data_IF_729253132928
#
_entry.id   IF_729253132928
#
_cell.length_a   1.000
_cell.length_b   1.000
_cell.length_c   1.000
_cell.angle_alpha   90.00
_cell.angle_beta   90.00
_cell.angle_gamma   90.00
#
_symmetry.space_group_name_H-M   'P 1'
#
loop_
_entity.id
_entity.type
_entity.pdbx_description
1 polymer ?
#
# COMPACT_ATOMS: atom_id res chain seq x y z
N UNK A 1 31.40 -9.59 -7.33
CA UNK A 1 29.69 -9.90 -7.02
C UNK A 1 29.83 -10.24 -8.75
N UNK A 2 28.67 -11.63 -8.57
CA UNK A 2 28.53 -12.05 -10.20
C UNK A 2 27.14 -11.23 -10.33
N UNK A 3 27.30 -11.13 -11.85
CA UNK A 3 25.89 -10.56 -12.40
C UNK A 3 24.83 -10.55 -12.46
N UNK A 4 24.63 -12.51 -12.23
CA UNK A 4 23.48 -13.99 -12.02
C UNK A 4 22.76 -13.05 -10.69
N UNK A 5 23.57 -12.62 -9.05
CA UNK A 5 23.45 -12.34 -8.40
C UNK A 5 22.31 -11.02 -7.65
N UNK A 6 22.92 -10.17 -8.99
CA UNK A 6 22.29 -8.38 -8.90
C UNK A 6 20.42 -8.69 -9.52
N UNK A 7 20.48 -9.78 -10.61
CA UNK A 7 19.38 -10.17 -11.28
C UNK A 7 18.15 -10.50 -10.38
N UNK A 8 18.69 -11.22 -9.74
CA UNK A 8 17.93 -12.12 -8.31
C UNK A 8 17.57 -11.05 -7.14
N UNK A 9 18.53 -9.78 -7.00
CA UNK A 9 17.97 -9.00 -6.04
C UNK A 9 16.65 -8.47 -6.43
N UNK A 10 16.67 -8.00 -7.67
CA UNK A 10 15.33 -6.64 -8.50
C UNK A 10 13.97 -7.53 -8.68
N UNK A 11 14.06 -9.24 -9.08
CA UNK A 11 12.59 -9.70 -8.76
C UNK A 11 12.07 -9.39 -6.98
N UNK A 12 13.17 -8.61 -6.42
CA UNK A 12 12.76 -9.34 -4.91
C UNK A 12 12.07 -8.31 -4.37
N UNK A 13 12.47 -6.94 -4.73
CA UNK A 13 11.89 -5.15 -5.27
C UNK A 13 10.95 -5.10 -6.35
N UNK A 14 10.91 -5.35 -7.19
CA UNK A 14 9.98 -5.42 -8.18
C UNK A 14 8.41 -6.04 -8.51
N UNK A 15 8.82 -6.83 -7.81
CA UNK A 15 7.41 -7.87 -7.29
C UNK A 15 6.59 -7.20 -6.42
N UNK A 16 6.98 -6.89 -4.94
CA UNK A 16 5.72 -6.46 -4.46
C UNK A 16 5.64 -4.82 -4.62
N UNK A 17 6.33 -4.02 -5.63
CA UNK A 17 5.53 -2.57 -6.36
C UNK A 17 4.90 -3.33 -7.03
N UNK A 18 4.69 -4.06 -7.54
CA UNK A 18 4.07 -4.47 -8.46
C UNK A 18 2.51 -4.77 -7.93
N UNK A 19 2.96 -5.56 -6.93
CA UNK A 19 1.84 -6.41 -6.22
C UNK A 19 1.07 -4.80 -5.26
N UNK A 20 1.57 -4.16 -5.06
CA UNK A 20 1.11 -2.86 -4.25
C UNK A 20 -0.01 -2.18 -5.15
N UNK A 21 0.66 -1.68 -6.49
CA UNK A 21 0.45 -1.42 -7.64
C UNK A 21 -0.98 -1.75 -8.49
N UNK A 22 -0.94 -3.30 -8.50
CA UNK A 22 -2.32 -3.97 -8.83
C UNK A 22 -3.35 -4.23 -7.92
N UNK A 23 -3.36 -3.71 -6.48
CA UNK A 23 -4.11 -4.04 -5.63
C UNK A 23 -4.35 -2.59 -5.38
N UNK A 24 -3.67 -1.49 -5.75
CA UNK A 24 -4.64 -0.24 -5.84
C UNK A 24 -5.52 0.22 -6.96
N UNK A 25 -5.14 -0.47 -7.92
CA UNK A 25 -6.22 -0.94 -9.00
C UNK A 25 -7.17 -1.44 -8.40
N UNK A 26 -7.12 -2.89 -8.30
CA UNK A 26 -8.13 -4.10 -8.23
C UNK A 26 -9.05 -3.60 -7.14
N UNK A 27 -8.72 -3.27 -5.95
CA UNK A 27 -8.95 -3.48 -4.55
C UNK A 27 -10.23 -2.24 -4.84
N UNK A 28 -9.82 -0.65 -4.96
CA UNK A 28 -10.89 0.02 -4.95
C UNK A 28 -12.12 0.16 -6.26
N UNK A 29 -12.12 -0.84 -7.29
CA UNK A 29 -12.68 -1.28 -8.11
C UNK A 29 -13.66 -2.23 -7.93
N UNK A 30 -13.27 -3.79 -7.26
CA UNK A 30 -14.00 -4.32 -6.41
C UNK A 30 -14.90 -3.60 -5.48
N UNK A 31 -14.45 -2.79 -4.40
CA UNK A 31 -15.18 -2.03 -2.90
C UNK A 31 -16.14 -1.24 -3.88
N UNK A 32 -15.81 -0.54 -4.44
CA UNK A 32 -16.89 0.32 -5.57
C UNK A 32 -18.00 -0.41 -6.14
N UNK A 33 -18.10 -1.89 -5.97
CA UNK A 33 -19.51 -2.64 -6.40
C UNK A 33 -20.05 -3.22 -5.41
N UNK A 34 -19.29 -3.00 -3.83
CA UNK A 34 -20.09 -3.49 -3.06
C UNK A 34 -20.72 -2.06 -1.96
N UNK A 35 -20.16 -0.80 -2.53
CA UNK A 35 -19.90 0.52 -1.58
C UNK A 35 -20.96 1.51 -2.23
N UNK A 36 -22.39 1.82 -1.96
CA UNK A 36 -23.08 3.34 -2.34
C UNK A 36 -22.37 4.21 -3.38
N UNK A 37 -23.86 4.65 -4.34
CA UNK A 37 -23.48 5.26 -5.28
C UNK A 37 -23.26 5.98 -5.25
N UNK A 38 -22.68 7.36 -3.90
CA UNK A 38 -22.73 8.53 -3.33
C UNK A 38 -21.32 8.96 -2.88
N UNK A 39 -21.27 10.34 -2.81
CA UNK A 39 -19.85 10.93 -2.37
C UNK A 39 -19.13 10.19 -1.23
N UNK A 40 -20.06 9.63 -0.35
CA UNK A 40 -19.93 8.95 1.18
C UNK A 40 -19.51 7.35 0.65
N UNK A 41 -19.66 6.99 0.12
CA UNK A 41 -19.43 5.25 -0.85
C UNK A 41 -18.07 5.62 -1.02
N UNK A 42 -17.39 7.08 -1.98
CA UNK A 42 -16.37 7.03 -2.25
C UNK A 42 -15.22 7.57 -1.08
N UNK A 43 -15.28 8.04 -0.65
CA UNK A 43 -15.23 8.56 0.88
C UNK A 43 -14.55 7.16 1.56
N UNK A 44 -15.14 6.28 1.72
CA UNK A 44 -15.52 4.77 2.24
C UNK A 44 -14.51 4.26 1.42
N UNK A 45 -14.68 4.20 0.45
CA UNK A 45 -13.34 3.58 -0.70
C UNK A 45 -12.01 4.04 -0.53
N UNK A 46 -12.07 4.94 -0.33
CA UNK A 46 -10.56 6.13 -0.11
C UNK A 46 -10.04 5.23 0.94
N UNK A 47 -10.81 5.67 2.29
CA UNK A 47 -10.67 4.60 3.50
C UNK A 47 -9.97 3.44 3.25
N UNK A 48 -10.76 2.62 3.21
CA UNK A 48 -10.40 1.15 3.21
C UNK A 48 -9.70 0.70 2.25
N UNK A 49 -9.52 1.22 1.28
CA UNK A 49 -8.82 0.68 0.03
C UNK A 49 -6.97 1.50 0.39
N UNK A 50 -7.10 2.71 0.65
CA UNK A 50 -5.81 3.41 1.46
C UNK A 50 -5.59 2.73 2.86
N UNK A 51 -6.41 2.15 3.69
CA UNK A 51 -6.21 1.57 4.82
C UNK A 51 -6.16 0.34 4.22
N UNK A 52 -6.07 -0.63 3.76
CA UNK A 52 -5.44 -1.75 3.35
C UNK A 52 -4.23 -1.96 2.44
N UNK A 53 -4.21 -0.72 1.57
CA UNK A 53 -2.66 -0.25 0.94
C UNK A 53 -1.57 -0.05 1.48
N UNK A 54 -1.70 0.78 2.84
CA UNK A 54 -1.16 1.03 4.10
C UNK A 54 -0.75 0.41 4.62
N UNK A 55 -1.48 -0.99 5.26
CA UNK A 55 -1.42 -2.06 5.64
C UNK A 55 -0.59 -3.27 5.47
N UNK A 56 -0.94 -3.61 3.95
CA UNK A 56 -0.09 -4.63 3.20
C UNK A 56 0.99 -3.71 3.23
N UNK A 57 1.85 -2.62 2.36
CA UNK A 57 3.27 -2.01 2.41
C UNK A 57 3.92 -2.34 3.68
N UNK A 58 3.10 -1.91 5.16
CA UNK A 58 3.60 -1.93 5.94
C UNK A 58 4.33 -3.34 6.30
N UNK A 59 3.24 -4.23 6.55
CA UNK A 59 4.23 -6.06 6.20
C UNK A 59 5.04 -6.24 5.34
N UNK A 60 4.47 -5.97 3.62
CA UNK A 60 5.94 -6.35 3.36
C UNK A 60 7.23 -5.47 3.66
N UNK A 61 7.08 -4.03 3.86
CA UNK A 61 8.51 -3.47 4.13
C UNK A 61 8.87 -4.20 5.72
N UNK A 62 8.20 -4.45 6.35
CA UNK A 62 8.36 -5.07 7.73
C UNK A 62 8.98 -6.54 7.57
N UNK A 63 8.39 -7.22 6.81
CA UNK A 63 9.14 -8.45 6.82
C UNK A 63 10.77 -7.97 5.80
N UNK A 64 10.81 -7.52 4.62
CA UNK A 64 12.42 -7.24 3.78
C UNK A 64 12.87 -6.58 4.68
N UNK A 65 12.56 -5.64 6.02
CA UNK A 65 13.66 -4.97 6.54
C UNK A 65 14.44 -5.87 7.77
N UNK A 66 13.50 -6.99 8.40
CA UNK A 66 13.93 -8.19 8.61
C UNK A 66 14.88 -8.82 8.43
N UNK A 67 15.00 -8.64 7.05
CA UNK A 67 15.89 -9.64 6.37
C UNK A 67 17.63 -8.94 5.90
N UNK A 68 17.34 -7.70 6.43
CA UNK A 68 18.70 -6.50 5.65
C UNK A 68 18.69 -6.04 6.85
N UNK A 69 18.33 -5.92 7.86
CA UNK A 69 19.06 -4.77 9.11
C UNK A 69 19.01 -5.49 10.11
N UNK A 70 19.94 -6.09 11.07
CA UNK A 70 19.96 -6.37 12.18
C UNK A 70 19.78 -4.97 13.46
N UNK A 71 19.43 -4.21 12.77
CA UNK A 71 19.21 -3.33 13.55
C UNK A 71 17.88 -3.30 14.33
N UNK A 72 16.94 -3.67 13.27
CA UNK A 72 15.76 -3.51 13.25
C UNK A 72 15.53 -5.13 14.36
N UNK A 73 16.50 -5.79 14.55
CA UNK A 73 16.43 -7.07 15.91
C UNK A 73 15.62 -6.09 17.25
N UNK A 74 16.69 -5.07 17.18
CA UNK A 74 17.43 -4.68 18.31
C UNK A 74 16.14 -3.50 18.71
N UNK A 75 15.29 -2.48 17.71
CA UNK A 75 14.47 -1.82 18.49
C UNK A 75 13.00 -2.55 18.57
N UNK A 76 12.89 -3.78 18.26
CA UNK A 76 11.49 -4.77 18.50
C UNK A 76 11.52 -4.86 19.67
N UNK A 77 12.60 -5.58 20.70
CA UNK A 77 12.91 -5.60 22.26
C UNK A 77 12.50 -4.21 22.77
N UNK A 78 13.57 -3.24 22.49
CA UNK A 78 13.83 -1.80 23.39
C UNK A 78 12.75 -0.67 23.12
N UNK A 79 12.55 -0.71 22.13
CA UNK A 79 11.57 0.63 21.66
C UNK A 79 10.38 0.21 20.70
N UNK A 80 9.44 -0.76 20.98
CA UNK A 80 8.20 -0.77 20.22
C UNK A 80 7.19 0.20 19.44
N UNK A 81 7.37 1.76 20.23
CA UNK A 81 6.52 2.41 19.95
C UNK A 81 7.28 3.50 18.45
N UNK A 82 8.45 3.36 18.44
CA UNK A 82 9.58 3.83 17.61
C UNK A 82 9.37 3.11 16.39
N UNK A 83 9.69 2.01 16.49
CA UNK A 83 9.83 0.41 15.07
C UNK A 83 7.81 1.35 15.10
N UNK A 84 6.70 1.19 15.60
CA UNK A 84 5.61 1.48 15.04
C UNK A 84 5.63 3.23 14.23
N UNK A 85 5.73 3.98 14.72
CA UNK A 85 6.31 5.16 13.96
C UNK A 85 6.88 5.02 12.61
N UNK A 86 7.78 4.43 13.23
CA UNK A 86 8.82 4.58 11.54
C UNK A 86 8.39 3.66 10.29
N UNK A 87 7.79 1.99 10.81
CA UNK A 87 7.15 1.58 9.61
C UNK A 87 5.64 1.78 9.61
N UNK A 88 5.00 3.25 9.63
CA UNK A 88 3.65 3.90 9.78
C UNK A 88 4.27 4.50 8.53
N UNK A 89 5.78 5.45 8.80
CA UNK A 89 6.11 6.07 7.93
C UNK A 89 6.94 5.55 6.90
N UNK A 90 7.25 4.30 6.47
CA UNK A 90 7.52 3.76 6.06
C UNK A 90 6.32 3.43 4.84
N UNK A 91 5.26 2.75 5.49
CA UNK A 91 4.33 2.62 4.65
C UNK A 91 3.72 3.84 4.13
N UNK A 92 3.62 5.28 4.96
CA UNK A 92 3.40 6.33 4.10
C UNK A 92 3.96 6.68 2.84
N UNK A 93 5.50 6.64 2.73
CA UNK A 93 6.47 6.89 2.06
C UNK A 93 5.87 6.08 0.69
N UNK A 94 5.68 4.65 1.10
CA UNK A 94 4.88 4.42 -0.14
C UNK A 94 3.87 4.64 -0.58
N UNK A 95 3.14 5.13 -0.39
CA UNK A 95 2.09 6.15 -0.82
C UNK A 95 2.61 6.73 -2.01
N UNK A 96 3.63 7.14 -2.25
CA UNK A 96 4.19 7.56 -3.44
C UNK A 96 3.50 6.93 -4.65
N UNK A 97 3.70 5.56 -4.52
CA UNK A 97 3.33 4.22 -5.32
C UNK A 97 2.18 3.89 -5.94
N UNK A 98 1.38 3.95 -4.56
CA UNK A 98 0.01 3.27 -4.57
C UNK A 98 -1.11 4.66 -4.90
N UNK A 99 -0.57 5.61 -4.28
CA UNK A 99 -1.66 6.70 -4.31
C UNK A 99 -1.84 7.56 -4.89
N UNK A 100 -1.29 8.05 -6.11
CA UNK A 100 -1.70 8.23 -7.80
C UNK A 100 -2.40 7.47 -8.43
N UNK A 101 -2.12 6.11 -8.10
CA UNK A 101 -3.19 5.13 -8.65
C UNK A 101 -4.11 5.29 -8.08
N UNK A 102 -4.21 5.15 -6.82
CA UNK A 102 -5.63 4.69 -5.95
C UNK A 102 -6.89 6.05 -6.40
N UNK A 103 -5.90 7.10 -6.65
CA UNK A 103 -6.69 8.46 -7.05
C UNK A 103 -7.22 8.33 -8.35
N UNK A 104 -6.24 8.20 -9.32
CA UNK A 104 -6.64 8.02 -10.33
C UNK A 104 -7.97 7.01 -11.16
N UNK A 105 -7.52 5.68 -9.90
CA UNK A 105 -9.14 4.91 -10.09
C UNK A 105 -10.07 5.24 -10.09
N UNK A 106 -10.13 5.98 -8.75
CA UNK A 106 -11.19 6.53 -7.71
C UNK A 106 -11.60 7.66 -8.67
N UNK A 107 -10.97 8.36 -9.64
CA UNK A 107 -11.49 9.54 -10.44
C UNK A 107 -12.06 8.84 -11.45
N UNK A 108 -11.90 7.88 -11.98
CA UNK A 108 -12.36 6.99 -13.26
C UNK A 108 -14.08 6.34 -12.45
N UNK A 109 -13.96 6.70 -11.51
CA UNK A 109 -15.85 5.79 -10.65
C UNK A 109 -16.53 7.35 -10.82
N UNK A 110 -17.18 7.88 -12.55
CA UNK A 110 -18.28 9.06 -12.06
C UNK A 110 -19.51 8.58 -11.86
N UNK A 111 -19.79 6.90 -12.32
CA UNK A 111 -21.42 7.06 -11.86
C UNK A 111 -21.59 6.82 -10.55
N UNK A 112 -20.87 6.95 -9.64
CA UNK A 112 -20.39 6.75 -8.02
C UNK A 112 -20.84 7.77 -7.36
N UNK A 113 -20.05 9.12 -7.90
CA UNK A 113 -20.44 10.59 -7.28
C UNK A 113 -21.60 10.78 -7.69
N UNK A 114 -22.80 10.68 -8.73
CA UNK A 114 -23.57 11.36 -8.92
C UNK A 114 -25.02 11.18 -7.96
N UNK A 115 -25.62 12.29 -7.06
CA UNK A 115 -26.92 11.89 -6.26
C UNK A 115 -27.91 11.55 -7.23
N UNK A 116 -28.89 10.98 -7.64
CA UNK A 116 -30.09 10.52 -8.07
C UNK A 116 -30.96 11.96 -8.15
N UNK A 117 -31.01 12.29 -9.24
CA UNK A 117 -32.00 13.51 -9.75
C UNK A 117 -33.15 13.56 -10.14
#
# INVERSE_FOLDING_TARGET
MTPINVLSHWSSMILPAVLIAALAVFLPLWLAKKLPENMAGLGLNLLASGGVLLFVSVLYFTWFYLDQDVRMMGMMYEHFGEMIRHLTRLGMLSAILWGPILLAVLAMQPSKWRPEI
#
